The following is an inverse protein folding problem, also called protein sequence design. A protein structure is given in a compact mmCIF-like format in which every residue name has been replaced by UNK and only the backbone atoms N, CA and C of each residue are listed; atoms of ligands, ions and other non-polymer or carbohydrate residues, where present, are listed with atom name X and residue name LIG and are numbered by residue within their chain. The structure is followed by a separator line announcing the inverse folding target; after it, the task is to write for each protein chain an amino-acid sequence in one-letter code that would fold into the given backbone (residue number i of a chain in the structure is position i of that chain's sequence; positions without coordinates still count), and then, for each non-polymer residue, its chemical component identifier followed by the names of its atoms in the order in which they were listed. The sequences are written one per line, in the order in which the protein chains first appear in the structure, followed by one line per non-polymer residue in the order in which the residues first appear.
data_IF_865363556223
#
_entry.id   IF_865363556223
#
_cell.length_a   1.000
_cell.length_b   1.000
_cell.length_c   1.000
_cell.angle_alpha   90.00
_cell.angle_beta   90.00
_cell.angle_gamma   90.00
#
_symmetry.space_group_name_H-M   'P 1'
#
loop_
_entity.id
_entity.type
_entity.pdbx_description
1 polymer ?
#
# COMPACT_ATOMS: atom_id res chain seq x y z
N UNK A 1 -4.74 -4.39 2.91
CA UNK A 1 -4.62 -2.92 2.03
C UNK A 1 -3.09 -3.33 0.94
N UNK A 2 -3.02 -3.62 -0.04
CA UNK A 2 -2.04 -4.21 -0.44
C UNK A 2 -1.29 -2.96 -2.16
N UNK A 3 -0.64 -1.68 -1.87
CA UNK A 3 0.46 -1.34 -2.61
C UNK A 3 1.30 -2.10 -3.74
N UNK A 4 0.69 -2.42 -4.54
CA UNK A 4 1.59 -2.95 -5.50
C UNK A 4 2.89 -2.40 -6.12
N UNK A 5 3.64 -2.17 -5.48
CA UNK A 5 5.04 -1.20 -5.66
C UNK A 5 5.95 -1.92 -6.72
N UNK A 6 6.55 -2.90 -5.31
CA UNK A 6 7.34 -4.47 -5.61
C UNK A 6 6.62 -5.42 -5.14
N UNK A 7 8.16 -5.99 -5.86
CA UNK A 7 7.31 -7.68 -5.97
C UNK A 7 7.00 -7.99 -4.15
N UNK A 8 8.12 -7.79 -3.42
CA UNK A 8 8.24 -8.31 -1.86
C UNK A 8 7.16 -7.77 -1.06
N UNK A 9 6.71 -6.82 -1.39
CA UNK A 9 5.38 -5.77 -0.63
C UNK A 9 4.16 -6.35 -1.01
N UNK A 10 4.10 -7.16 -2.26
CA UNK A 10 2.53 -7.86 -2.89
C UNK A 10 2.80 -8.75 -2.11
N UNK A 11 3.92 -9.87 -2.40
CA UNK A 11 4.25 -11.05 -2.30
C UNK A 11 3.82 -11.14 -0.08
N UNK A 12 4.69 -10.41 0.26
CA UNK A 12 4.28 -10.12 2.21
C UNK A 12 2.32 -10.30 2.43
N UNK A 13 2.49 -9.12 2.11
CA UNK A 13 0.43 -8.72 2.24
C UNK A 13 0.36 -10.25 0.92
N UNK A 14 0.07 -10.46 0.06
CA UNK A 14 -0.42 -11.67 -0.58
C UNK A 14 -0.77 -12.81 0.18
N UNK A 15 0.83 -13.28 1.16
CA UNK A 15 0.91 -14.26 1.76
C UNK A 15 -0.05 -14.42 3.07
N UNK A 16 0.08 -12.75 3.88
CA UNK A 16 -0.82 -12.30 5.03
C UNK A 16 -2.83 -12.75 4.40
N UNK A 17 -2.77 -12.56 3.15
CA UNK A 17 -4.36 -12.62 2.60
C UNK A 17 -4.35 -14.46 2.59
N UNK A 18 -3.26 -14.82 1.81
CA UNK A 18 -3.58 -16.32 1.44
C UNK A 18 -4.13 -17.46 3.40
N UNK A 19 -2.76 -17.23 3.88
CA UNK A 19 -2.74 -17.48 5.34
C UNK A 19 -4.26 -17.56 5.96
N UNK A 20 -4.77 -16.29 6.19
CA UNK A 20 -5.72 -15.73 6.42
C UNK A 20 -7.72 -16.60 5.81
N UNK A 21 -7.18 -16.52 4.54
CA UNK A 21 -8.35 -17.19 3.65
C UNK A 21 -8.08 -18.83 3.65
N UNK A 22 -6.95 -19.57 4.02
CA UNK A 22 -6.40 -20.96 3.94
C UNK A 22 -7.03 -21.28 5.95
N UNK A 23 -7.25 -20.40 6.81
CA UNK A 23 -7.59 -20.31 7.92
C UNK A 23 -9.23 -20.30 8.09
N UNK A 24 -10.09 -20.31 6.77
CA UNK A 24 -11.51 -20.09 6.83
C UNK A 24 -11.95 -18.68 7.07
N UNK A 25 -11.07 -17.58 6.95
CA UNK A 25 -11.81 -16.30 7.14
C UNK A 25 -12.29 -15.86 5.45
N UNK A 26 -13.23 -15.29 5.63
CA UNK A 26 -13.48 -14.14 4.57
C UNK A 26 -12.82 -12.44 4.34
N UNK A 27 -11.92 -12.97 3.10
CA UNK A 27 -11.04 -12.25 2.76
C UNK A 27 -10.76 -11.35 1.63
N UNK A 28 -10.70 -10.28 2.10
CA UNK A 28 -10.77 -9.60 0.32
C UNK A 28 -9.42 -8.54 0.52
N UNK A 29 -8.77 -8.28 -0.54
CA UNK A 29 -7.17 -7.58 -0.80
C UNK A 29 -7.63 -6.24 -1.29
N UNK A 30 -7.56 -5.22 -0.95
CA UNK A 30 -7.62 -3.96 -1.82
C UNK A 30 -5.97 -3.88 -3.00
N UNK A 31 -6.33 -4.40 -4.27
CA UNK A 31 -4.82 -4.01 -5.04
C UNK A 31 -4.85 -2.29 -5.26
N UNK A 32 -3.68 -1.74 -4.85
CA UNK A 32 -3.90 0.08 -4.79
C UNK A 32 -2.55 -0.41 -5.74
N UNK A 33 -3.10 0.16 -7.30
CA UNK A 33 -1.94 -0.24 -8.45
C UNK A 33 -1.28 0.78 -8.44
N UNK A 34 0.02 0.44 -8.37
CA UNK A 34 0.90 1.51 -8.74
C UNK A 34 1.94 0.99 -9.81
N UNK A 35 2.56 -0.39 -10.11
CA UNK A 35 2.99 -1.02 -11.02
C UNK A 35 2.54 -2.07 -11.59
N UNK A 36 1.80 -1.87 -12.50
CA UNK A 36 0.82 -3.09 -13.07
C UNK A 36 1.55 -4.34 -13.33
N UNK A 37 3.38 -4.34 -13.70
CA UNK A 37 4.38 -5.49 -13.67
C UNK A 37 4.11 -6.53 -12.69
N UNK A 38 3.67 -6.01 -11.65
CA UNK A 38 3.76 -6.30 -10.17
C UNK A 38 2.68 -7.28 -9.71
N UNK A 39 2.81 -8.59 -9.85
CA UNK A 39 1.75 -9.85 -9.17
C UNK A 39 1.08 -9.02 -7.96
N UNK A 40 -0.01 -9.39 -8.16
CA UNK A 40 -1.23 -9.24 -6.83
C UNK A 40 -0.64 -10.08 -5.29
N UNK A 41 0.77 -10.95 -5.76
CA UNK A 41 1.07 -11.88 -4.59
C UNK A 41 0.19 -12.56 -3.82
N UNK A 42 -1.46 -12.21 -3.98
CA UNK A 42 -2.27 -13.22 -3.11
C UNK A 42 -2.39 -14.16 -4.19
N UNK A 43 -3.22 -15.86 -3.87
CA UNK A 43 -4.04 -16.28 -4.85
C UNK A 43 -5.37 -16.97 -4.39
N UNK A 44 -5.60 -16.71 -3.39
CA UNK A 44 -7.07 -17.31 -2.83
C UNK A 44 -7.96 -16.26 -2.15
N UNK A 45 -7.57 -14.90 -2.20
CA UNK A 45 -8.40 -13.44 -1.93
C UNK A 45 -9.28 -13.02 -2.40
N UNK A 46 -10.40 -12.61 -2.24
CA UNK A 46 -11.29 -12.16 -3.43
C UNK A 46 -10.06 -10.30 -3.91
N UNK A 47 -9.79 -10.55 -5.11
CA UNK A 47 -9.52 -9.25 -5.83
C UNK A 47 -10.38 -7.97 -5.26
N UNK A 48 -10.11 -6.88 -5.07
CA UNK A 48 -10.75 -5.72 -5.38
C UNK A 48 -9.39 -4.16 -5.66
N UNK A 49 -9.72 -4.44 -6.90
CA UNK A 49 -8.64 -3.79 -7.98
C UNK A 49 -8.76 -2.42 -8.02
N UNK A 50 -7.65 -1.53 -8.01
CA UNK A 50 -7.74 -0.09 -8.35
C UNK A 50 -6.64 0.03 -9.75
N UNK A 51 -7.20 0.82 -10.87
CA UNK A 51 -5.93 0.64 -11.48
C UNK A 51 -5.23 1.79 -11.49
N UNK A 52 -3.94 2.09 -11.91
CA UNK A 52 -3.34 3.07 -11.61
C UNK A 52 -3.72 4.10 -12.26
N UNK A 53 -3.91 5.36 -11.75
CA UNK A 53 -4.08 6.86 -12.20
C UNK A 53 -3.55 7.09 -13.21
N UNK A 54 -3.50 8.43 -14.47
CA UNK A 54 -2.26 8.87 -15.00
C UNK A 54 -1.09 9.18 -14.32
N UNK A 55 -1.72 10.24 -13.43
CA UNK A 55 -0.69 10.84 -12.36
C UNK A 55 0.00 10.01 -11.71
N UNK A 56 -0.74 8.50 -11.35
CA UNK A 56 0.51 7.71 -10.69
C UNK A 56 1.10 6.97 -11.56
N UNK A 57 0.44 7.11 -12.90
CA UNK A 57 1.97 6.44 -14.11
C UNK A 57 3.37 7.09 -14.15
N UNK A 58 2.76 8.63 -13.83
CA UNK A 58 3.77 9.57 -13.92
C UNK A 58 4.88 9.61 -13.11
N UNK A 59 4.21 9.46 -12.07
CA UNK A 59 5.16 9.70 -10.47
C UNK A 59 5.91 8.42 -10.47
N UNK A 60 5.51 7.40 -11.02
CA UNK A 60 6.35 5.90 -10.87
C UNK A 60 7.31 5.81 -12.01
N UNK A 61 7.31 6.63 -13.25
CA UNK A 61 7.72 6.57 -14.51
C UNK A 61 8.88 7.57 -14.04
N UNK A 62 8.74 8.92 -13.04
CA UNK A 62 9.70 9.52 -12.64
C UNK A 62 10.72 8.97 -11.68
N UNK A 63 9.89 8.06 -10.78
CA UNK A 63 10.78 7.45 -9.91
C UNK A 63 11.60 6.40 -10.42
N UNK A 64 11.08 6.01 -11.64
CA UNK A 64 11.84 4.73 -12.34
C UNK A 64 13.12 4.97 -13.20
N UNK A 65 12.56 6.62 -13.24
CA UNK A 65 14.09 7.49 -14.15
C UNK A 65 15.27 7.88 -13.18
N UNK A 66 14.86 7.79 -12.05
CA UNK A 66 16.06 8.53 -10.98
C UNK A 66 17.17 7.29 -11.13
N UNK A 67 16.93 5.76 -11.87
CA UNK A 67 18.11 4.97 -12.09
C UNK A 67 19.18 4.92 -10.46
N UNK A 68 18.15 4.54 -9.54
CA UNK A 68 18.58 4.49 -7.97
C UNK A 68 19.18 3.37 -7.88
N UNK A 69 20.77 3.61 -7.19
CA UNK A 69 21.50 1.93 -7.25
C UNK A 69 21.41 1.82 -5.56
N UNK A 70 19.99 1.03 -5.62
CA UNK A 70 19.37 0.82 -4.07
C UNK A 70 21.02 0.08 -3.16
N UNK A 71 21.64 -0.29 -3.45
CA UNK A 71 23.38 -1.24 -2.87
C UNK A 71 23.37 -0.18 -2.09
N UNK A 72 24.26 1.13 -3.01
CA UNK A 72 24.98 2.15 -3.23
C UNK A 72 24.52 3.44 -2.61
N UNK A 73 23.08 3.39 -2.43
CA UNK A 73 22.28 4.61 -1.11
C UNK A 73 23.09 4.64 0.09
N UNK A 74 23.48 5.72 0.14
CA UNK A 74 23.54 6.18 1.77
C UNK A 74 22.09 6.50 2.44
N UNK A 75 21.40 5.56 3.01
CA UNK A 75 20.52 6.35 4.14
C UNK A 75 20.54 7.36 5.02
N UNK A 76 21.72 7.53 4.82
CA UNK A 76 21.69 8.81 6.35
C UNK A 76 21.95 10.01 5.66
N UNK A 77 22.00 10.13 3.57
CA UNK A 77 22.03 11.13 3.27
C UNK A 77 20.00 12.00 3.22
N UNK A 78 19.82 13.18 4.49
CA UNK A 78 18.88 13.37 4.63
C UNK A 78 18.64 14.34 3.49
N UNK A 79 19.11 14.86 2.36
CA UNK A 79 18.36 15.27 0.91
C UNK A 79 17.98 14.21 0.32
N UNK A 80 18.65 13.26 0.44
CA UNK A 80 18.40 12.06 -0.71
C UNK A 80 16.98 11.80 -0.38
N UNK A 81 17.03 11.29 0.97
CA UNK A 81 15.87 11.54 1.83
C UNK A 81 14.69 12.14 1.81
N UNK A 82 14.71 12.80 1.75
CA UNK A 82 13.71 14.03 1.31
C UNK A 82 13.17 14.48 0.09
N UNK A 83 14.05 14.38 -1.29
CA UNK A 83 13.44 14.29 -2.33
C UNK A 83 12.86 12.83 -2.41
N UNK A 84 13.39 12.02 -2.24
CA UNK A 84 12.57 10.18 -2.04
C UNK A 84 10.97 10.61 -1.75
N UNK A 85 11.18 10.84 -0.70
CA UNK A 85 9.77 11.04 0.14
C UNK A 85 8.78 12.02 -0.73
N UNK A 86 9.31 13.14 -1.47
CA UNK A 86 8.61 14.00 -2.79
C UNK A 86 8.38 12.62 -3.39
N UNK A 87 8.71 11.88 -4.09
CA UNK A 87 8.42 11.04 -5.45
C UNK A 87 7.16 10.36 -4.78
N UNK A 88 7.72 9.12 -3.59
CA UNK A 88 6.69 8.34 -3.12
C UNK A 88 5.30 9.10 -2.83
N UNK A 89 5.39 10.42 -2.13
CA UNK A 89 4.48 10.80 -1.35
C UNK A 89 3.34 11.69 -2.77
N UNK A 90 3.96 12.01 -3.89
CA UNK A 90 2.86 12.20 -4.70
C UNK A 90 2.51 10.87 -5.69
N UNK A 91 3.60 10.03 -5.89
CA UNK A 91 2.70 8.70 -5.95
C UNK A 91 1.63 7.92 -5.27
N UNK A 92 2.00 7.79 -4.12
CA UNK A 92 0.51 7.51 -3.02
C UNK A 92 -0.18 8.01 -3.06
N UNK A 93 0.03 9.47 -3.03
CA UNK A 93 -1.21 10.75 -2.95
C UNK A 93 -2.11 10.53 -4.13
N UNK A 94 -1.79 10.31 -5.09
CA UNK A 94 -2.56 10.58 -6.62
C UNK A 94 -2.93 8.58 -6.75
N UNK A 95 -2.49 7.64 -6.28
CA UNK A 95 -3.15 6.60 -6.44
C UNK A 95 -4.21 6.68 -5.34
N UNK A 96 -3.73 7.18 -4.00
CA UNK A 96 -5.10 7.25 -2.89
C UNK A 96 -6.08 8.08 -3.69
N UNK A 97 -6.08 8.94 -4.14
CA UNK A 97 -6.87 9.65 -4.64
C UNK A 97 -8.16 8.98 -5.77
N UNK A 98 -7.22 8.32 -7.11
CA UNK A 98 -7.89 7.42 -7.41
C UNK A 98 -8.85 6.35 -7.21
N UNK A 99 -8.23 5.85 -5.80
CA UNK A 99 -8.70 4.27 -4.55
C UNK A 99 -10.24 5.26 -4.54
N UNK A 100 -9.80 6.67 -3.70
CA UNK A 100 -11.26 7.57 -3.13
C UNK A 100 -12.31 7.80 -4.60
N UNK A 101 -11.59 8.68 -5.75
CA UNK A 101 -12.89 8.72 -7.00
C UNK A 101 -13.27 7.46 -7.76
N UNK A 102 -13.12 6.40 -7.13
CA UNK A 102 -13.84 5.71 -7.83
C UNK A 102 -15.04 5.34 -7.23
N UNK A 103 -16.08 5.05 -8.32
CA UNK A 103 -17.98 5.67 -8.42
C UNK A 103 -18.10 4.57 -7.03
N UNK A 104 -18.95 4.40 -5.49
CA UNK A 104 -18.89 3.56 -4.60
C UNK A 104 -18.07 2.69 -3.93
N UNK A 105 -17.15 3.18 -4.41
CA UNK A 105 -15.78 2.31 -3.43
C UNK A 105 -15.87 2.22 -1.82
N UNK A 106 -15.97 3.21 -1.50
CA UNK A 106 -15.71 3.92 -0.15
C UNK A 106 -17.40 2.96 0.81
N UNK A 107 -18.43 3.23 -0.07
CA UNK A 107 -19.60 2.81 0.23
C UNK A 107 -19.54 0.96 0.82
N UNK A 108 -18.95 0.99 -0.88
CA UNK A 108 -18.65 -0.97 -1.11
C UNK A 108 -18.22 -1.12 0.06
N UNK A 109 -16.57 -0.71 0.29
CA UNK A 109 -16.05 -1.23 2.06
C UNK A 109 -16.40 -1.01 3.14
N UNK A 110 -17.47 0.18 2.92
CA UNK A 110 -17.89 0.48 4.89
C UNK A 110 -18.88 -0.64 4.81
N UNK A 111 -19.85 -1.12 3.59
CA UNK A 111 -20.98 -2.31 3.51
C UNK A 111 -20.47 -3.69 3.96
N UNK A 112 -18.74 -4.06 4.10
CA UNK A 112 -18.66 -4.89 4.26
C UNK A 112 -18.51 -5.37 5.93
N UNK A 113 -18.33 -4.44 6.20
CA UNK A 113 -17.90 -3.96 8.15
C UNK A 113 -17.15 -5.21 8.23
N UNK A 114 -15.72 -5.01 8.15
CA UNK A 114 -14.08 -5.96 8.64
C UNK A 114 -14.49 -5.59 9.93
N UNK A 115 -13.84 -7.31 10.09
CA UNK A 115 -13.76 -7.12 11.87
C UNK A 115 -11.62 -6.75 11.82
N UNK A 116 -10.99 -7.30 10.72
CA UNK A 116 -9.93 -6.69 10.94
C UNK A 116 -9.22 -6.07 9.75
N UNK A 117 -8.68 -5.35 9.69
CA UNK A 117 -8.09 -4.12 8.82
C UNK A 117 -6.24 -4.66 8.84
N UNK A 118 -6.08 -4.95 7.60
CA UNK A 118 -4.26 -4.99 7.44
C UNK A 118 -3.65 -3.80 6.62
N UNK A 119 -2.84 -2.90 6.72
CA UNK A 119 -2.53 -2.31 5.76
C UNK A 119 -1.07 -2.00 5.71
N UNK A 120 -0.27 -2.32 4.42
CA UNK A 120 1.10 -1.49 4.53
C UNK A 120 1.39 -0.41 4.77
N UNK A 121 2.48 -0.29 5.72
CA UNK A 121 2.47 1.43 6.88
C UNK A 121 2.80 2.28 5.86
N UNK A 122 3.53 2.07 4.52
CA UNK A 122 4.43 3.15 4.25
C UNK A 122 3.46 4.08 3.47
N UNK A 123 2.01 3.46 3.16
CA UNK A 123 1.38 3.80 2.08
C UNK A 123 0.19 4.20 3.18
N UNK A 124 0.24 5.75 3.54
CA UNK A 124 -0.83 6.37 4.71
C UNK A 124 -2.12 6.30 4.03
N UNK A 125 -2.15 6.03 2.68
CA UNK A 125 -3.78 6.01 2.26
C UNK A 125 -4.77 4.38 3.13
N UNK A 126 -3.97 3.30 3.11
CA UNK A 126 -4.05 2.41 3.81
C UNK A 126 -4.68 2.57 5.16
N UNK A 127 -3.57 3.44 6.08
CA UNK A 127 -3.94 4.15 7.07
C UNK A 127 -5.38 4.94 7.71
N UNK A 128 -5.17 5.92 6.29
CA UNK A 128 -6.25 6.66 6.80
C UNK A 128 -7.58 6.58 6.19
N UNK A 129 -7.78 5.08 5.29
CA UNK A 129 -8.96 4.40 4.55
C UNK A 129 -9.84 3.45 6.05
N UNK A 130 -9.37 3.55 7.46
CA UNK A 130 -9.39 2.97 8.39
C UNK A 130 -10.63 4.08 8.83
N UNK A 131 -10.10 4.99 8.61
CA UNK A 131 -11.43 6.15 9.12
C UNK A 131 -12.29 6.10 8.43
N UNK A 132 -12.49 5.88 7.37
CA UNK A 132 -13.75 6.24 6.63
C UNK A 132 -14.78 4.33 6.53
N UNK A 133 -13.70 3.12 6.72
CA UNK A 133 -14.37 1.69 6.87
C UNK A 133 -14.81 1.41 8.34
N UNK A 134 -14.00 2.03 9.14
CA UNK A 134 -14.09 1.82 10.62
C UNK A 134 -14.38 0.35 11.22
N UNK A 135 -13.66 -0.08 10.45
CA UNK A 135 -13.12 -1.93 11.46
C UNK A 135 -12.53 -1.90 12.55
N UNK A 136 -13.31 -2.94 12.89
CA UNK A 136 -13.55 -3.35 14.12
C UNK A 136 -11.89 -2.94 14.91
N UNK A 137 -10.63 -3.50 14.35
CA UNK A 137 -9.27 -3.69 14.43
C UNK A 137 -8.70 -3.26 13.22
N UNK A 138 -7.43 -3.03 13.24
CA UNK A 138 -6.20 -2.36 12.44
C UNK A 138 -4.77 -2.86 12.44
N UNK A 139 -4.15 -3.57 11.74
CA UNK A 139 -3.19 -3.67 12.32
C UNK A 139 -2.28 -3.47 11.03
N UNK A 140 -1.33 -2.63 11.07
CA UNK A 140 -0.45 -1.66 10.17
C UNK A 140 0.96 -2.94 10.53
N UNK A 141 1.23 -3.42 9.02
CA UNK A 141 2.58 -3.91 8.68
C UNK A 141 3.49 -3.54 8.06
N UNK A 142 4.50 -3.99 7.59
CA UNK A 142 5.70 -3.88 6.97
C UNK A 142 6.04 -5.08 5.97
N UNK A 143 6.74 -5.16 5.07
CA UNK A 143 8.04 -5.76 4.34
C UNK A 143 9.20 -4.94 4.70
N UNK A 144 9.21 -3.86 4.75
CA UNK A 144 10.60 -2.57 4.71
C UNK A 144 10.68 -2.18 6.15
N UNK A 145 11.70 -1.61 6.23
CA UNK A 145 12.27 -0.19 7.42
C UNK A 145 10.93 0.75 7.67
N UNK A 146 10.77 0.73 8.75
CA UNK A 146 10.05 1.95 9.29
C UNK A 146 10.93 3.29 9.00
N UNK A 147 9.59 4.22 8.35
CA UNK A 147 10.20 5.69 8.14
C UNK A 147 10.25 6.17 9.16
N UNK A 148 11.32 7.51 9.64
CA UNK A 148 11.82 7.92 10.88
C UNK A 148 10.84 8.46 11.89
N UNK A 149 9.38 9.12 11.12
CA UNK A 149 8.61 9.83 11.91
C UNK A 149 7.94 8.78 12.37
N UNK A 150 7.45 7.79 11.67
CA UNK A 150 6.83 6.63 12.18
C UNK A 150 7.06 5.66 12.82
N UNK A 151 8.70 5.53 13.36
CA UNK A 151 9.25 4.99 14.55
C UNK A 151 8.05 5.50 15.74
N UNK A 152 8.11 6.99 15.78
CA UNK A 152 7.26 7.02 16.91
C UNK A 152 5.95 6.25 17.10
N UNK A 153 5.29 6.40 16.06
CA UNK A 153 4.02 6.31 16.29
C UNK A 153 3.70 4.57 16.09
N UNK A 154 4.92 3.87 15.51
CA UNK A 154 4.42 2.48 15.09
C UNK A 154 5.59 1.63 16.13
N UNK A 155 6.82 1.90 16.55
CA UNK A 155 7.74 1.51 17.07
C UNK A 155 7.41 0.80 18.65
N UNK A 156 7.35 -0.01 19.39
CA UNK A 156 7.19 -0.63 20.68
C UNK A 156 8.07 0.18 21.83
#
# INVERSE_FOLDING_TARGET
YNPTIGHSQASFMGRIADVLTEADHDVSTIINTVDPTVSDGTKLSKIIRIQPSDATKIAHSEQLNMKLDLFSMNDNDPIGAYFMGQVFGKMFANQCRALLEEPGMVERLKAEKYDVFFAEHYDMCGVGLTHLIEPKSFISVSASNIFGQQLKDFSF
#
